data_IF_121393902243
#
_entry.id   IF_121393902243
#
_cell.length_a   1.000
_cell.length_b   1.000
_cell.length_c   1.000
_cell.angle_alpha   90.00
_cell.angle_beta   90.00
_cell.angle_gamma   90.00
#
_symmetry.space_group_name_H-M   'P 1'
#
loop_
_entity.id
_entity.type
_entity.pdbx_description
1 polymer ?
#
# COMPACT_ATOMS: atom_id res chain seq x y z
N UNK A 1 -27.67 -29.85 -1.80
CA UNK A 1 -27.68 -28.96 -0.20
C UNK A 1 -27.25 -27.75 -0.88
N UNK A 2 -27.97 -26.49 -0.58
CA UNK A 2 -27.95 -25.09 -1.31
C UNK A 2 -27.74 -24.55 0.10
N UNK A 3 -26.73 -23.95 0.57
CA UNK A 3 -26.34 -23.01 1.92
C UNK A 3 -27.01 -21.38 1.41
N UNK A 4 -27.73 -20.98 2.23
CA UNK A 4 -28.37 -20.07 2.20
C UNK A 4 -27.61 -18.92 2.91
N UNK A 5 -26.81 -18.00 1.95
CA UNK A 5 -26.33 -17.32 2.73
C UNK A 5 -27.10 -16.14 2.78
N UNK A 6 -27.62 -15.37 3.81
CA UNK A 6 -28.91 -14.76 4.76
C UNK A 6 -27.70 -13.46 4.83
N UNK A 7 -26.95 -12.56 3.90
CA UNK A 7 -26.18 -11.24 3.87
C UNK A 7 -27.45 -10.43 4.85
N UNK A 8 -27.52 -9.87 5.65
CA UNK A 8 -28.36 -8.65 6.29
C UNK A 8 -27.64 -7.79 5.00
N UNK A 9 -28.94 -6.68 4.35
CA UNK A 9 -28.86 -6.30 3.06
C UNK A 9 -28.93 -5.00 4.13
N UNK A 10 -27.51 -4.31 4.31
CA UNK A 10 -27.43 -2.94 4.92
C UNK A 10 -28.40 -2.33 3.96
N UNK A 11 -28.49 -1.27 4.21
CA UNK A 11 -29.83 -0.06 4.39
C UNK A 11 -28.57 0.51 3.15
N UNK A 12 -29.57 0.78 2.23
CA UNK A 12 -28.89 1.39 1.05
C UNK A 12 -28.04 3.13 1.73
N UNK A 13 -26.83 3.36 1.71
CA UNK A 13 -26.02 4.51 2.08
C UNK A 13 -27.07 5.32 1.36
N UNK A 14 -27.03 6.83 2.20
CA UNK A 14 -27.71 7.81 1.24
C UNK A 14 -27.08 8.42 0.58
N UNK A 15 -27.68 8.64 -0.90
CA UNK A 15 -26.71 9.50 -1.78
C UNK A 15 -25.94 10.45 -1.30
N UNK A 16 -26.17 11.05 -0.04
CA UNK A 16 -25.37 12.31 0.38
C UNK A 16 -24.22 11.43 1.45
N UNK A 17 -23.84 10.35 1.69
CA UNK A 17 -22.96 9.74 2.41
C UNK A 17 -22.06 9.00 1.44
N UNK A 18 -22.14 9.11 -0.02
CA UNK A 18 -21.24 8.93 -1.04
C UNK A 18 -20.36 9.61 -1.84
N UNK A 19 -18.96 9.66 -1.40
CA UNK A 19 -18.28 10.85 -1.89
C UNK A 19 -18.72 10.70 -3.10
N UNK A 20 -19.26 11.83 -3.49
CA UNK A 20 -19.21 12.88 -4.83
C UNK A 20 -18.03 12.16 -5.70
N UNK A 21 -18.58 11.38 -6.77
CA UNK A 21 -17.42 11.11 -8.11
C UNK A 21 -16.88 12.15 -8.94
N UNK A 22 -17.58 13.33 -8.58
CA UNK A 22 -17.36 14.30 -9.25
C UNK A 22 -15.55 14.89 -8.98
N UNK A 23 -14.69 15.20 -9.70
CA UNK A 23 -13.86 15.59 -9.55
C UNK A 23 -14.04 17.21 -9.04
N UNK A 24 -13.37 17.24 -7.86
CA UNK A 24 -13.68 18.84 -7.28
C UNK A 24 -13.05 19.81 -7.89
N UNK A 25 -13.08 20.81 -8.78
CA UNK A 25 -12.18 21.57 -9.28
C UNK A 25 -10.86 21.81 -9.16
N UNK A 26 -9.45 21.02 -9.44
CA UNK A 26 -8.76 21.23 -8.37
C UNK A 26 -8.30 23.02 -8.59
N UNK A 27 -8.66 23.38 -7.56
CA UNK A 27 -8.29 24.03 -6.98
C UNK A 27 -6.68 24.41 -7.12
N UNK A 28 -6.22 25.72 -7.98
CA UNK A 28 -5.07 26.02 -8.58
C UNK A 28 -4.51 26.53 -7.11
N UNK A 29 -4.42 25.58 -5.94
CA UNK A 29 -3.54 25.66 -4.98
C UNK A 29 -2.19 24.95 -5.01
N UNK A 30 -1.14 26.15 -4.93
CA UNK A 30 -0.09 25.57 -4.82
C UNK A 30 0.11 24.07 -4.54
N UNK A 31 0.53 22.86 -4.67
CA UNK A 31 0.49 21.66 -4.31
C UNK A 31 1.39 21.67 -3.16
N UNK A 32 0.82 22.34 -2.11
CA UNK A 32 1.49 21.55 -0.72
C UNK A 32 1.74 20.42 -0.30
N UNK A 33 3.45 19.75 -0.36
CA UNK A 33 4.01 18.57 0.01
C UNK A 33 3.61 18.42 1.77
N UNK A 34 3.25 17.18 1.68
CA UNK A 34 3.39 17.11 2.91
C UNK A 34 4.44 16.30 3.86
N UNK A 35 4.57 16.25 4.67
CA UNK A 35 6.20 15.79 5.67
C UNK A 35 5.14 14.19 5.64
N UNK A 36 6.87 13.32 5.28
CA UNK A 36 6.40 12.09 5.36
C UNK A 36 7.91 11.22 6.64
N UNK A 37 7.59 11.20 7.07
CA UNK A 37 8.73 10.18 8.25
C UNK A 37 8.65 8.39 7.53
N UNK A 38 9.49 8.80 7.02
CA UNK A 38 10.52 7.40 7.54
C UNK A 38 11.60 6.53 8.45
N UNK A 39 10.86 5.22 9.24
CA UNK A 39 12.32 4.61 9.89
C UNK A 39 13.28 4.42 9.23
N UNK A 40 14.68 4.70 9.43
CA UNK A 40 15.64 4.10 9.21
C UNK A 40 15.39 2.33 9.22
N UNK A 41 15.19 2.28 10.46
CA UNK A 41 15.31 0.12 10.66
C UNK A 41 14.54 -0.60 9.63
N UNK A 42 13.00 0.45 8.49
CA UNK A 42 12.53 -0.35 7.82
C UNK A 42 13.78 -0.48 6.68
N UNK A 43 14.46 0.14 6.46
CA UNK A 43 15.76 -0.10 5.36
C UNK A 43 16.15 -1.47 5.57
N UNK A 44 16.94 -1.21 6.93
CA UNK A 44 17.45 -3.06 6.87
C UNK A 44 16.32 -4.23 7.22
N UNK A 45 15.27 -3.69 7.78
CA UNK A 45 14.44 -4.96 8.07
C UNK A 45 14.31 -5.26 5.96
N UNK A 46 13.96 -4.64 5.15
CA UNK A 46 13.73 -4.40 3.66
C UNK A 46 14.64 -5.04 2.82
N UNK A 47 16.12 -4.90 3.26
CA UNK A 47 17.16 -5.42 2.87
C UNK A 47 17.55 -6.95 3.34
N UNK A 48 17.35 -7.45 4.70
CA UNK A 48 16.99 -8.17 4.97
C UNK A 48 16.42 -9.18 4.48
N UNK A 49 14.94 -8.74 3.95
CA UNK A 49 14.07 -9.71 3.48
C UNK A 49 14.69 -10.04 1.93
N UNK A 50 14.79 -9.15 1.12
CA UNK A 50 15.65 -9.31 -0.60
C UNK A 50 16.60 -9.39 -0.01
N UNK A 51 16.96 -9.57 0.64
CA UNK A 51 18.86 -10.83 0.85
C UNK A 51 18.81 -11.90 -0.28
N UNK A 52 18.12 -12.73 0.30
CA UNK A 52 17.48 -14.32 -0.38
C UNK A 52 17.57 -13.78 -2.01
N UNK A 53 16.88 -13.15 -2.39
CA UNK A 53 16.53 -12.86 -4.03
C UNK A 53 17.84 -11.97 -4.64
N UNK A 54 18.00 -11.25 -4.06
CA UNK A 54 19.79 -10.49 -4.17
C UNK A 54 20.60 -11.28 -4.24
N UNK A 55 20.73 -12.29 -3.67
CA UNK A 55 21.23 -13.37 -3.83
C UNK A 55 21.59 -14.06 -5.32
N UNK A 56 20.28 -14.21 -5.42
CA UNK A 56 19.97 -14.91 -6.70
C UNK A 56 19.85 -14.09 -8.26
N UNK A 57 20.37 -12.50 -8.10
CA UNK A 57 20.36 -11.66 -9.17
C UNK A 57 18.59 -11.31 -8.94
N UNK A 58 17.98 -11.34 -8.30
CA UNK A 58 16.12 -10.91 -8.70
C UNK A 58 16.22 -9.84 -7.75
N UNK A 59 14.97 -9.06 -8.27
CA UNK A 59 14.46 -8.05 -8.11
C UNK A 59 13.59 -8.09 -6.74
N UNK A 60 13.29 -7.22 -5.51
CA UNK A 60 12.57 -7.11 -5.07
C UNK A 60 11.81 -6.06 -4.31
N UNK A 61 10.89 -6.03 -4.31
CA UNK A 61 10.00 -5.00 -3.91
C UNK A 61 8.89 -4.81 -2.90
N UNK A 62 8.66 -3.65 -2.40
CA UNK A 62 7.74 -3.82 -1.36
C UNK A 62 7.09 -2.37 -1.10
N UNK A 63 5.44 -2.17 -0.05
CA UNK A 63 4.89 -1.11 -0.18
C UNK A 63 4.79 -0.66 0.92
N UNK A 64 5.50 0.79 0.89
CA UNK A 64 5.66 1.42 2.08
C UNK A 64 4.23 2.02 2.62
N UNK A 65 3.82 1.36 3.71
CA UNK A 65 2.16 1.76 4.02
C UNK A 65 2.49 2.69 5.54
N UNK A 66 1.24 3.43 6.15
CA UNK A 66 1.71 4.06 7.27
C UNK A 66 0.55 4.57 7.45
N UNK A 67 0.47 5.87 8.60
CA UNK A 67 -0.86 6.33 9.25
C UNK A 67 -0.36 8.13 8.98
N UNK A 68 -1.67 9.03 8.86
CA UNK A 68 -1.63 10.34 9.57
C UNK A 68 -1.95 10.63 10.95
N UNK A 69 -0.74 11.14 10.73
CA UNK A 69 -1.06 12.10 12.85
C UNK A 69 -0.10 13.89 12.36
N UNK A 70 -1.33 14.32 13.40
CA UNK A 70 -0.78 16.09 13.53
C UNK A 70 -0.40 16.49 11.56
N UNK A 71 -0.89 15.83 10.73
CA UNK A 71 -0.84 16.62 9.32
C UNK A 71 0.92 16.08 8.82
N UNK A 72 1.50 14.98 9.20
CA UNK A 72 2.38 14.23 8.84
C UNK A 72 2.58 12.71 8.51
N UNK A 73 2.40 12.19 7.66
CA UNK A 73 2.23 10.94 7.37
C UNK A 73 3.78 10.19 8.05
N UNK A 74 3.27 8.87 8.65
CA UNK A 74 4.47 8.12 9.02
C UNK A 74 4.02 6.64 8.51
N UNK A 75 5.49 6.22 7.97
CA UNK A 75 5.65 5.22 7.76
C UNK A 75 5.95 3.95 8.68
N UNK A 76 4.57 3.16 8.85
CA UNK A 76 4.64 2.36 10.31
C UNK A 76 4.83 0.86 9.34
N UNK A 77 4.15 0.72 8.52
CA UNK A 77 4.29 -0.80 7.93
C UNK A 77 5.18 -0.99 6.72
N UNK A 78 6.04 -2.20 6.34
CA UNK A 78 6.34 -2.22 5.02
C UNK A 78 5.80 -3.82 4.43
N UNK A 79 5.00 -3.69 3.74
CA UNK A 79 4.40 -4.76 3.40
C UNK A 79 5.31 -5.18 1.92
N UNK A 80 5.34 -6.79 2.11
CA UNK A 80 6.05 -7.43 0.85
C UNK A 80 4.98 -8.26 0.50
N UNK A 81 4.36 -7.73 -0.75
CA UNK A 81 3.72 -8.52 -1.39
C UNK A 81 4.25 -9.73 -2.35
N UNK A 82 3.07 -10.58 -2.51
CA UNK A 82 3.85 -11.94 -3.32
C UNK A 82 3.81 -11.41 -4.66
N UNK A 83 4.77 -11.76 -5.36
CA UNK A 83 5.62 -10.87 -6.21
C UNK A 83 6.32 -12.47 -7.52
N UNK A 84 6.41 -11.54 -9.06
CA UNK A 84 7.28 -11.66 -9.81
C UNK A 84 8.32 -11.40 -9.96
N UNK A 85 9.85 -12.26 -9.94
CA UNK A 85 10.79 -11.09 -9.91
C UNK A 85 11.60 -11.98 -11.25
N UNK A 86 11.81 -10.87 -11.89
CA UNK A 86 13.31 -10.93 -12.49
C UNK A 86 14.66 -10.03 -12.28
N UNK A 87 15.55 -9.83 -13.09
CA UNK A 87 16.65 -9.70 -12.63
C UNK A 87 16.94 -8.10 -12.89
N UNK A 88 15.45 -7.48 -13.40
CA UNK A 88 15.64 -6.55 -13.61
C UNK A 88 14.06 -5.94 -13.40
N UNK A 89 13.33 -6.70 -13.18
CA UNK A 89 11.91 -5.99 -12.92
C UNK A 89 11.97 -7.06 -11.44
N UNK A 90 10.66 -6.45 -10.64
CA UNK A 90 9.65 -6.95 -9.48
C UNK A 90 8.34 -6.26 -9.49
N UNK A 91 6.99 -7.28 -9.96
CA UNK A 91 5.59 -7.04 -10.31
C UNK A 91 5.08 -7.71 -9.19
N UNK A 92 4.33 -7.03 -8.10
CA UNK A 92 3.31 -7.43 -7.20
C UNK A 92 1.99 -8.05 -8.16
N UNK A 93 1.66 -9.19 -7.42
CA UNK A 93 0.71 -10.22 -8.68
C UNK A 93 -0.33 -10.52 -7.49
N UNK A 94 -0.79 -10.02 -7.04
CA UNK A 94 -2.13 -9.90 -5.08
C UNK A 94 -2.12 -9.09 -4.96
N UNK A 95 -2.70 -8.00 -5.77
CA UNK A 95 -2.97 -6.84 -4.97
C UNK A 95 -4.19 -6.80 -4.31
N UNK A 96 -5.13 -7.72 -4.13
CA UNK A 96 -6.31 -7.79 -3.44
C UNK A 96 -5.83 -8.16 -1.66
N UNK A 97 -4.79 -8.88 -1.95
CA UNK A 97 -4.51 -9.80 -0.49
C UNK A 97 -3.59 -8.31 0.13
N UNK A 98 -2.69 -7.40 -0.96
CA UNK A 98 -2.48 -5.84 -0.37
C UNK A 98 -3.19 -5.18 0.27
N UNK A 99 -4.65 -5.08 -0.47
CA UNK A 99 -5.54 -3.55 -0.54
C UNK A 99 -6.18 -4.55 1.14
N UNK A 100 -6.30 -5.96 1.46
CA UNK A 100 -7.08 -6.31 2.52
C UNK A 100 -6.19 -5.80 3.74
N UNK A 101 -4.80 -6.06 3.91
CA UNK A 101 -4.21 -6.09 4.85
C UNK A 101 -4.05 -4.07 5.06
N UNK A 102 -3.85 -3.56 3.67
CA UNK A 102 -4.17 -1.75 4.23
C UNK A 102 -5.26 -1.69 4.64
N UNK A 103 -6.31 -2.09 4.05
CA UNK A 103 -7.76 -1.63 4.77
C UNK A 103 -8.13 -2.11 6.24
N UNK A 104 -7.68 -3.20 6.38
CA UNK A 104 -7.87 -3.96 7.90
C UNK A 104 -6.64 -2.95 8.80
N UNK A 105 -5.67 -2.73 8.04
CA UNK A 105 -4.70 -2.01 9.23
C UNK A 105 -5.00 -0.10 9.73
N UNK A 106 -5.78 -0.13 8.23
CA UNK A 106 -6.06 1.54 8.06
C UNK A 106 -5.17 2.45 7.82
N UNK A 107 -4.19 1.81 6.92
CA UNK A 107 -3.32 2.00 6.64
C UNK A 107 -2.77 2.87 4.86
N UNK A 108 -2.80 4.00 5.04
CA UNK A 108 -2.13 4.63 3.66
C UNK A 108 -1.39 4.28 2.87
N UNK A 109 -1.18 4.50 1.46
CA UNK A 109 -0.36 3.76 0.62
C UNK A 109 0.56 4.96 0.43
N UNK A 110 1.70 4.78 0.92
CA UNK A 110 2.68 5.91 0.98
C UNK A 110 3.78 6.22 0.11
N UNK A 111 3.92 5.05 -0.42
CA UNK A 111 5.05 4.69 -1.96
C UNK A 111 5.47 3.20 -1.97
N UNK A 112 6.54 3.13 -2.38
CA UNK A 112 7.58 1.90 -2.74
C UNK A 112 8.66 1.74 -2.28
N UNK A 113 9.21 0.94 -2.19
CA UNK A 113 11.12 0.51 -2.44
C UNK A 113 11.12 -0.52 -2.94
N UNK A 114 12.13 -0.64 -3.64
CA UNK A 114 12.44 -1.75 -4.55
C UNK A 114 13.92 -2.08 -4.25
N UNK A 115 14.73 -2.96 -4.05
CA UNK A 115 16.27 -3.26 -4.82
C UNK A 115 16.77 -3.89 -6.07
N UNK A 116 17.42 -3.43 -6.56
CA UNK A 116 18.05 -4.18 -8.09
C UNK A 116 19.08 -4.78 -8.15
N UNK A 117 19.25 -5.87 -8.96
CA UNK A 117 20.02 -6.81 -8.79
C UNK A 117 21.75 -6.37 -8.96
N UNK A 118 22.12 -6.67 -8.07
CA UNK A 118 23.78 -6.67 -8.77
C UNK A 118 24.71 -7.32 -9.57
#
# INVERSE_FOLDING_TARGET
MMVDVLAEVQRPISPSRVADPTPGLPTSGTARFQNLHVPIKLMDCFLRVAESNTKRSLETCGVLAGTLKNRTFYVTTLIIPKQKSTSVTCEATNEEELFEVQDMGSLFTLGWIHVSSI
#
